data_IF_358735434477
#
_entry.id   IF_358735434477
#
_cell.length_a   1.000
_cell.length_b   1.000
_cell.length_c   1.000
_cell.angle_alpha   90.00
_cell.angle_beta   90.00
_cell.angle_gamma   90.00
#
_symmetry.space_group_name_H-M   'P 1'
#
loop_
_entity.id
_entity.type
_entity.pdbx_description
1 polymer ?
#
# COMPACT_ATOMS: atom_id res chain seq x y z
N UNK A 1 2.41 17.30 6.27
CA UNK A 1 0.84 18.21 5.60
C UNK A 1 0.48 17.20 4.76
N UNK A 2 0.74 17.51 3.47
CA UNK A 2 1.04 17.00 2.30
C UNK A 2 0.11 15.63 2.12
N UNK A 3 1.41 14.73 2.58
CA UNK A 3 1.34 13.54 2.79
C UNK A 3 -0.56 13.21 3.10
N UNK A 4 -0.50 13.43 4.51
CA UNK A 4 -1.43 13.66 5.38
C UNK A 4 -2.72 14.13 4.32
N UNK A 5 -2.71 15.00 3.80
CA UNK A 5 -4.10 15.65 2.94
C UNK A 5 -4.35 14.66 2.05
N UNK A 6 -3.48 13.93 1.15
CA UNK A 6 -3.68 12.95 0.33
C UNK A 6 -4.59 11.94 1.14
N UNK A 7 -3.77 11.63 1.84
CA UNK A 7 -4.97 10.67 2.74
C UNK A 7 -6.14 10.72 3.05
N UNK A 8 -6.17 11.85 3.61
CA UNK A 8 -7.59 12.50 4.54
C UNK A 8 -8.78 12.35 3.28
N UNK A 9 -8.78 12.76 2.26
CA UNK A 9 -9.50 12.27 0.80
C UNK A 9 -10.27 11.10 1.13
N UNK A 10 -9.21 10.11 1.73
CA UNK A 10 -9.54 8.48 1.13
C UNK A 10 -10.43 8.27 2.73
N UNK A 11 -9.83 8.49 3.61
CA UNK A 11 -10.91 8.26 4.84
C UNK A 11 -12.30 9.13 4.23
N UNK A 12 -12.44 10.27 3.84
CA UNK A 12 -13.56 11.08 4.32
C UNK A 12 -14.43 10.46 3.11
N UNK A 13 -14.17 9.86 2.23
CA UNK A 13 -15.15 9.86 0.88
C UNK A 13 -14.85 8.19 0.17
N UNK A 14 -13.79 7.87 1.05
CA UNK A 14 -13.92 5.83 0.24
C UNK A 14 -14.19 5.04 1.45
N UNK A 15 -14.13 3.21 0.94
CA UNK A 15 -13.32 2.95 1.72
C UNK A 15 -12.30 1.69 1.68
N UNK A 16 -11.41 2.47 0.07
CA UNK A 16 -9.97 2.15 0.05
C UNK A 16 -9.19 2.21 1.09
N UNK A 17 -9.68 3.11 2.26
CA UNK A 17 -9.29 2.77 4.17
C UNK A 17 -9.99 2.55 4.33
N UNK A 18 -10.45 1.50 5.29
CA UNK A 18 -11.14 1.46 6.54
C UNK A 18 -11.57 2.45 7.69
N UNK A 19 -10.11 3.21 7.94
CA UNK A 19 -10.04 4.08 8.85
C UNK A 19 -11.62 5.11 8.74
N UNK A 20 -12.29 5.61 9.92
CA UNK A 20 -13.17 6.71 9.76
C UNK A 20 -12.70 8.02 10.79
N UNK A 21 -11.87 8.12 10.78
CA UNK A 21 -11.44 9.36 11.28
C UNK A 21 -9.73 10.08 10.87
N UNK A 22 -9.66 10.80 10.04
CA UNK A 22 -8.60 11.05 9.77
C UNK A 22 -7.42 11.34 10.82
N UNK A 23 -6.28 10.68 11.30
CA UNK A 23 -5.58 10.69 12.18
C UNK A 23 -4.89 12.88 12.32
N UNK A 24 -4.30 13.03 13.57
CA UNK A 24 -4.04 14.11 13.51
C UNK A 24 -2.46 14.00 13.08
N UNK A 25 -1.92 15.27 12.44
CA UNK A 25 -0.67 15.44 11.92
C UNK A 25 0.48 14.94 12.47
N UNK A 26 0.34 14.69 13.89
CA UNK A 26 1.49 14.25 14.84
C UNK A 26 1.27 12.86 14.89
N UNK A 27 -0.07 11.88 14.71
CA UNK A 27 -0.05 10.82 14.71
C UNK A 27 0.23 10.00 13.64
N UNK A 28 0.13 10.70 12.37
CA UNK A 28 0.20 10.41 10.68
C UNK A 28 1.84 10.75 10.92
N UNK A 29 2.60 11.28 11.60
CA UNK A 29 3.83 11.70 11.26
C UNK A 29 4.93 10.16 12.19
N UNK A 30 3.90 10.33 12.98
CA UNK A 30 4.59 9.05 13.78
C UNK A 30 4.56 7.72 13.42
N UNK A 31 3.49 7.34 12.29
CA UNK A 31 3.59 6.34 11.84
C UNK A 31 4.41 6.16 10.98
N UNK A 32 4.90 7.25 10.36
CA UNK A 32 5.62 7.68 9.58
C UNK A 32 7.19 7.14 9.70
N UNK A 33 7.29 7.79 10.87
CA UNK A 33 8.64 7.27 11.77
C UNK A 33 8.98 6.11 11.98
N UNK A 34 7.93 5.81 12.64
CA UNK A 34 8.42 4.09 12.82
C UNK A 34 8.37 3.13 11.48
N UNK A 35 7.50 3.26 10.27
CA UNK A 35 8.07 2.68 9.35
C UNK A 35 9.21 2.96 9.14
N UNK A 36 9.44 4.72 8.31
CA UNK A 36 11.33 4.65 8.09
C UNK A 36 12.10 3.76 9.03
N UNK A 37 11.84 3.45 9.93
CA UNK A 37 13.28 2.96 10.41
C UNK A 37 13.54 1.95 9.87
N UNK A 38 12.86 0.91 9.25
CA UNK A 38 13.28 -0.25 8.50
C UNK A 38 12.88 -0.63 6.71
N UNK A 39 11.53 0.43 6.45
CA UNK A 39 10.78 0.16 5.49
C UNK A 39 11.37 1.26 4.17
N UNK A 40 11.54 1.39 3.09
CA UNK A 40 11.39 2.91 2.25
C UNK A 40 9.85 3.20 2.51
N UNK A 41 10.00 4.58 2.40
CA UNK A 41 8.89 5.54 2.20
C UNK A 41 9.13 6.51 1.40
N UNK A 42 8.36 6.70 0.16
CA UNK A 42 8.60 7.16 -1.31
C UNK A 42 7.20 8.69 -1.64
N UNK A 43 7.51 9.21 -1.66
CA UNK A 43 6.97 10.07 -2.53
C UNK A 43 6.99 10.75 -4.15
N UNK A 44 5.87 10.68 -5.18
CA UNK A 44 6.22 11.39 -5.91
C UNK A 44 5.83 12.53 -6.48
N UNK A 45 6.86 13.42 -7.57
CA UNK A 45 6.37 14.66 -7.14
C UNK A 45 6.34 15.54 -8.61
N UNK A 46 5.49 16.04 -8.94
CA UNK A 46 5.42 16.90 -10.46
C UNK A 46 5.18 18.14 -10.11
N UNK A 47 5.83 18.73 -11.02
CA UNK A 47 5.69 20.53 -10.93
C UNK A 47 6.33 21.01 -9.70
N UNK A 48 6.96 20.56 -8.99
CA UNK A 48 6.76 20.86 -7.27
C UNK A 48 5.89 20.28 -6.04
N UNK A 49 5.40 19.97 -7.07
CA UNK A 49 3.38 19.42 -6.35
C UNK A 49 3.87 17.87 -5.88
N UNK A 50 3.61 16.81 -4.44
CA UNK A 50 3.94 16.04 -4.23
C UNK A 50 2.09 15.71 -4.89
N UNK A 51 2.43 14.75 -5.19
CA UNK A 51 1.37 13.82 -6.15
C UNK A 51 0.55 12.70 -5.58
N UNK A 52 1.65 11.77 -5.13
CA UNK A 52 1.25 10.81 -4.00
C UNK A 52 2.36 10.03 -3.40
N UNK A 53 1.91 9.12 -2.81
CA UNK A 53 3.34 8.33 -1.91
C UNK A 53 2.91 6.92 -1.64
N UNK A 54 3.89 5.65 -1.34
CA UNK A 54 3.63 4.54 -1.05
C UNK A 54 4.90 3.92 0.19
N UNK A 55 4.61 3.44 0.71
CA UNK A 55 5.10 2.59 1.62
C UNK A 55 5.34 1.74 1.85
N UNK A 56 5.95 0.70 2.58
CA UNK A 56 6.08 -0.99 2.80
C UNK A 56 6.01 -1.08 4.37
N UNK A 57 5.42 -1.50 4.71
CA UNK A 57 5.48 -2.67 6.56
C UNK A 57 5.89 -3.73 6.14
N UNK A 58 5.45 -4.09 7.52
CA UNK A 58 5.50 -5.70 8.49
C UNK A 58 4.12 -6.63 7.53
N UNK A 59 4.40 -7.65 6.89
CA UNK A 59 3.49 -8.52 6.33
C UNK A 59 2.81 -9.63 8.01
N UNK A 60 3.30 -9.44 8.55
CA UNK A 60 2.88 -10.18 9.93
C UNK A 60 4.16 -9.84 10.65
N UNK A 61 3.95 -9.07 12.17
CA UNK A 61 4.89 -9.22 12.86
C UNK A 61 5.83 -9.87 13.63
N UNK A 62 6.32 -11.03 12.77
CA UNK A 62 7.27 -11.75 13.18
C UNK A 62 8.34 -12.03 12.51
N UNK A 63 9.46 -12.20 12.79
CA UNK A 63 10.92 -12.13 11.88
C UNK A 63 10.81 -13.52 10.82
N UNK A 64 10.10 -14.80 10.84
CA UNK A 64 9.93 -15.46 10.18
C UNK A 64 9.63 -15.00 8.86
N UNK A 65 8.62 -14.08 9.12
CA UNK A 65 7.93 -13.14 7.81
C UNK A 65 9.02 -11.70 7.08
N UNK A 66 9.99 -11.44 7.58
CA UNK A 66 10.79 -10.41 7.25
C UNK A 66 11.04 -10.29 5.60
N UNK A 67 10.94 -11.15 5.16
CA UNK A 67 10.91 -11.68 3.81
C UNK A 67 9.31 -11.30 2.79
N UNK A 68 8.83 -11.21 3.49
CA UNK A 68 7.53 -10.45 3.08
C UNK A 68 7.08 -8.93 3.83
N UNK A 69 6.49 -8.16 2.29
CA UNK A 69 6.07 -6.81 2.93
C UNK A 69 4.86 -6.39 1.95
N UNK A 70 3.86 -5.68 2.87
CA UNK A 70 2.95 -5.50 2.61
C UNK A 70 2.96 -4.04 2.07
N UNK A 71 2.64 -3.71 0.91
CA UNK A 71 2.44 -1.88 0.33
C UNK A 71 1.19 -1.69 0.46
N UNK A 72 1.92 -0.48 0.33
CA UNK A 72 0.46 0.90 0.48
C UNK A 72 0.69 2.04 -0.47
N UNK A 73 -0.31 2.45 -1.34
CA UNK A 73 -0.09 3.70 -2.54
C UNK A 73 -1.61 4.37 -2.14
N UNK A 74 -0.82 5.43 -2.19
CA UNK A 74 -2.34 6.79 -2.35
C UNK A 74 -1.75 7.87 -3.19
N UNK A 75 -2.91 8.34 -4.35
CA UNK A 75 -2.18 9.51 -5.16
C UNK A 75 -3.49 10.56 -5.18
N UNK A 76 -3.22 11.31 -5.08
CA UNK A 76 -3.82 12.58 -5.25
C UNK A 76 -4.94 12.27 -5.48
N UNK A 77 -6.15 12.48 -5.63
CA UNK A 77 -7.25 11.62 -6.00
C UNK A 77 -7.68 12.62 -7.89
N UNK A 78 -6.97 14.15 -7.24
CA UNK A 78 -7.22 14.66 -8.70
C UNK A 78 -5.61 14.29 -9.92
N UNK A 79 -4.87 13.97 -9.43
CA UNK A 79 -3.61 13.20 -10.11
C UNK A 79 -3.84 11.92 -11.15
N UNK A 80 -4.67 11.78 -11.13
CA UNK A 80 -5.47 10.28 -12.06
C UNK A 80 -4.94 9.82 -13.28
N UNK A 81 -3.84 10.68 -13.78
CA UNK A 81 -3.52 10.32 -15.31
C UNK A 81 -1.61 10.39 -15.56
N UNK A 82 -1.01 9.93 -15.99
CA UNK A 82 0.14 9.81 -16.20
C UNK A 82 0.91 8.70 -15.53
N UNK A 83 0.72 7.64 -15.22
CA UNK A 83 1.78 6.38 -15.14
C UNK A 83 2.08 6.23 -13.68
N UNK A 84 1.96 7.60 -12.83
CA UNK A 84 1.92 7.70 -11.31
C UNK A 84 2.35 6.89 -10.35
N UNK A 85 1.51 6.31 -10.64
CA UNK A 85 1.31 4.94 -9.73
C UNK A 85 1.97 3.81 -9.53
N UNK A 86 1.98 3.46 -10.84
CA UNK A 86 3.25 2.72 -11.69
C UNK A 86 4.99 3.03 -11.09
N UNK A 87 5.10 3.83 -11.53
CA UNK A 87 6.39 4.89 -11.14
C UNK A 87 6.78 4.65 -9.82
N UNK A 88 5.72 4.80 -9.13
CA UNK A 88 5.87 4.81 -7.44
C UNK A 88 6.18 3.67 -6.74
N UNK A 89 5.28 2.49 -7.41
CA UNK A 89 5.28 0.98 -7.06
C UNK A 89 6.63 0.47 -7.20
N UNK A 90 6.99 0.56 -8.92
CA UNK A 90 8.14 -0.08 -9.56
C UNK A 90 9.39 0.66 -8.51
N UNK A 91 9.50 1.89 -8.31
CA UNK A 91 10.62 2.24 -7.33
C UNK A 91 10.51 1.52 -6.12
N UNK A 92 9.29 1.41 -4.87
CA UNK A 92 9.10 0.95 -4.34
C UNK A 92 9.80 -1.09 -3.92
N UNK A 93 9.26 -1.35 -5.10
CA UNK A 93 10.05 -2.47 -4.90
C UNK A 93 10.76 -2.95 -5.35
N UNK A 94 11.38 -2.14 -5.92
CA UNK A 94 12.79 -2.13 -6.64
C UNK A 94 14.39 -1.78 -5.27
N UNK A 95 13.59 -0.99 -4.28
CA UNK A 95 13.96 -0.72 -2.94
C UNK A 95 13.88 -1.84 -2.05
N UNK A 96 12.80 -3.17 -1.84
CA UNK A 96 12.56 -3.87 -1.13
C UNK A 96 13.03 -5.45 -1.91
N UNK A 97 13.52 -5.29 -3.31
CA UNK A 97 14.07 -6.31 -3.62
C UNK A 97 15.46 -6.14 -3.36
N UNK A 98 16.12 -4.81 -3.50
CA UNK A 98 17.19 -4.44 -2.90
C UNK A 98 17.49 -4.57 -1.48
N UNK A 99 16.56 -4.67 -0.56
CA UNK A 99 17.00 -5.61 1.15
C UNK A 99 16.68 -6.78 1.11
N UNK A 100 16.15 -7.94 0.22
CA UNK A 100 16.54 -8.82 0.06
C UNK A 100 14.66 -9.58 0.44
N UNK A 101 13.82 -8.36 0.68
CA UNK A 101 12.44 -9.04 0.43
C UNK A 101 12.17 -9.71 -0.83
N UNK A 102 11.35 -10.72 -1.12
CA UNK A 102 10.79 -11.64 -1.95
C UNK A 102 9.15 -11.58 -2.05
N UNK A 103 8.99 -11.34 -1.15
CA UNK A 103 6.92 -11.46 -1.16
C UNK A 103 6.55 -9.76 -1.31
N UNK A 104 5.91 -9.63 -2.12
CA UNK A 104 4.66 -7.99 -2.32
C UNK A 104 3.58 -8.59 -1.37
N UNK A 105 2.66 -7.72 -0.55
CA UNK A 105 1.05 -8.01 -0.88
C UNK A 105 0.51 -6.83 -0.91
N UNK A 106 -0.89 -6.85 -1.68
CA UNK A 106 -1.78 -6.02 -1.31
C UNK A 106 -2.92 -6.11 -0.84
N UNK A 107 -3.29 -5.47 0.72
CA UNK A 107 -4.42 -5.44 0.88
C UNK A 107 -5.81 -4.59 0.44
N UNK A 108 -6.71 -5.09 -0.27
CA UNK A 108 -7.45 -4.06 -1.28
C UNK A 108 -9.15 -4.85 -0.35
N UNK A 109 -9.42 -3.18 -0.20
CA UNK A 109 -11.05 -3.53 -0.13
C UNK A 109 -11.75 -3.52 -1.45
N UNK A 110 -12.84 -4.33 -1.11
CA UNK A 110 -13.20 -5.01 -2.63
C UNK A 110 -14.57 -5.14 -2.66
N UNK A 111 -15.52 -4.43 -3.48
CA UNK A 111 -17.09 -4.75 -3.89
C UNK A 111 -17.48 -5.95 -4.44
N UNK A 112 -17.94 -6.29 -4.24
CA UNK A 112 -18.86 -7.42 -5.11
C UNK A 112 -19.86 -6.31 -5.86
N UNK A 113 -20.48 -5.48 -5.71
CA UNK A 113 -20.75 -4.67 -6.49
C UNK A 113 -20.17 -3.23 -6.20
N UNK A 114 -19.61 -2.54 -7.23
CA UNK A 114 -19.32 -1.10 -7.31
C UNK A 114 -19.97 -0.27 -6.89
N UNK A 115 -19.72 0.23 -6.18
CA UNK A 115 -20.42 2.07 -5.82
C UNK A 115 -19.68 3.03 -5.47
N UNK A 116 -20.49 4.00 -5.01
CA UNK A 116 -19.77 5.32 -4.64
C UNK A 116 -18.71 5.58 -4.61
N UNK A 117 -18.24 4.29 -3.13
CA UNK A 117 -17.06 4.22 -1.94
C UNK A 117 -16.20 3.56 -2.40
N UNK A 118 -16.28 2.60 -3.31
CA UNK A 118 -15.35 1.93 -3.59
C UNK A 118 -15.61 1.00 -5.28
N UNK A 119 -14.44 0.65 -6.02
CA UNK A 119 -14.67 0.20 -7.14
C UNK A 119 -13.35 -1.39 -7.07
N UNK A 120 -13.49 -1.65 -8.53
CA UNK A 120 -12.24 -2.54 -8.33
C UNK A 120 -11.04 -2.11 -9.15
N UNK A 121 -10.72 -0.95 -9.11
CA UNK A 121 -10.30 -0.07 -9.87
C UNK A 121 -8.77 -0.16 -9.34
N UNK A 122 -8.34 -0.34 -7.64
CA UNK A 122 -6.89 -0.96 -6.90
C UNK A 122 -6.64 -2.56 -7.50
N UNK A 123 -7.59 -2.90 -7.58
CA UNK A 123 -7.41 -4.15 -8.08
C UNK A 123 -7.02 -4.77 -9.37
N UNK A 124 -7.88 -4.15 -10.17
CA UNK A 124 -7.11 -4.04 -11.28
C UNK A 124 -5.71 -3.09 -11.51
N UNK A 125 -5.60 -2.44 -11.14
CA UNK A 125 -4.34 -1.62 -11.27
C UNK A 125 -2.92 -2.47 -10.45
N UNK A 126 -3.51 -3.24 -9.33
CA UNK A 126 -2.35 -4.11 -8.70
C UNK A 126 -2.14 -5.52 -10.00
N UNK A 127 -3.29 -6.00 -10.79
CA UNK A 127 -3.25 -6.60 -11.52
C UNK A 127 -2.13 -6.40 -12.60
N UNK A 128 -2.39 -5.44 -13.26
CA UNK A 128 -1.72 -4.80 -14.43
C UNK A 128 0.03 -4.86 -13.83
N UNK A 129 0.30 -4.52 -12.24
CA UNK A 129 1.60 -4.61 -12.20
C UNK A 129 2.20 -5.93 -11.80
N UNK A 130 1.28 -7.47 -12.05
CA UNK A 130 1.83 -8.61 -11.90
C UNK A 130 1.37 -8.90 -10.73
N UNK A 131 0.31 -8.41 -10.35
CA UNK A 131 -0.33 -8.90 -8.43
C UNK A 131 -1.10 -10.35 -8.89
N UNK A 132 -1.51 -11.48 -8.48
CA UNK A 132 -2.35 -12.03 -8.61
C UNK A 132 -3.54 -12.26 -7.29
N UNK A 133 -4.68 -12.70 -7.23
CA UNK A 133 -5.47 -12.43 -5.71
C UNK A 133 -4.84 -13.82 -5.31
N UNK A 134 -4.57 -13.66 -3.78
CA UNK A 134 -4.42 -14.56 -2.92
C UNK A 134 -5.30 -15.44 -1.92
N UNK A 135 -6.13 -14.22 -1.39
CA UNK A 135 -7.23 -14.62 -1.10
C UNK A 135 -8.54 -13.77 -0.51
N UNK A 136 -9.74 -13.92 0.11
CA UNK A 136 -11.15 -13.07 -0.27
C UNK A 136 -11.65 -13.37 1.27
N UNK A 137 -11.16 -12.20 1.90
CA UNK A 137 -12.30 -12.21 3.01
C UNK A 137 -13.70 -11.45 3.20
N UNK A 138 -14.52 -11.90 3.44
CA UNK A 138 -15.95 -11.87 2.72
C UNK A 138 -16.84 -11.02 4.05
N UNK A 139 -17.60 -9.70 3.86
CA UNK A 139 -17.95 -9.00 4.58
C UNK A 139 -17.10 -8.00 5.98
N UNK A 140 -16.08 -8.38 5.77
CA UNK A 140 -15.07 -8.05 6.94
C UNK A 140 -15.05 -6.68 7.01
N UNK A 141 -15.25 -5.51 6.60
CA UNK A 141 -14.71 -4.30 7.12
C UNK A 141 -16.40 -3.67 6.91
N UNK A 142 -16.83 -2.65 7.84
CA UNK A 142 -17.99 -1.75 7.39
C UNK A 142 -17.87 -0.37 7.51
N UNK A 143 -18.32 0.30 6.79
CA UNK A 143 -17.85 1.85 6.74
C UNK A 143 -18.60 2.18 5.73
N UNK A 144 -19.59 3.55 5.82
CA UNK A 144 -20.65 4.18 5.58
C UNK A 144 -22.12 3.61 5.71
N UNK A 145 -22.24 2.80 6.58
CA UNK A 145 -23.66 2.02 6.29
C UNK A 145 -23.74 0.68 5.74
N UNK A 146 -22.30 0.54 4.86
CA UNK A 146 -22.40 -0.74 4.29
C UNK A 146 -21.11 -2.02 4.65
N UNK A 147 -21.41 -2.87 4.35
CA UNK A 147 -20.31 -4.06 4.40
C UNK A 147 -19.35 -4.44 3.46
N UNK A 148 -18.40 -4.59 2.68
CA UNK A 148 -17.48 -4.76 2.04
C UNK A 148 -16.42 -6.15 2.35
N UNK A 149 -16.20 -6.51 1.18
CA UNK A 149 -14.87 -7.55 1.05
C UNK A 149 -13.71 -6.98 1.69
N UNK A 150 -12.35 -7.96 1.60
CA UNK A 150 -11.04 -7.35 1.63
C UNK A 150 -10.37 -8.40 0.78
N UNK A 151 -9.57 -8.37 -0.13
CA UNK A 151 -8.65 -9.43 -1.18
C UNK A 151 -7.14 -8.99 -0.60
N UNK A 152 -6.60 -10.33 -0.74
CA UNK A 152 -5.09 -9.84 -0.42
C UNK A 152 -4.31 -10.48 -2.07
N UNK A 153 -3.25 -9.20 -2.22
CA UNK A 153 -2.82 -9.75 -3.58
C UNK A 153 -1.57 -9.90 -3.67
N UNK A 154 -0.83 -10.71 -4.24
CA UNK A 154 0.74 -11.24 -4.06
C UNK A 154 1.20 -11.47 -5.08
N UNK A 155 2.64 -10.52 -4.96
CA UNK A 155 3.62 -10.82 -6.34
C UNK A 155 4.92 -11.60 -5.90
N UNK A 156 5.39 -12.61 -6.22
CA UNK A 156 6.69 -12.65 -5.84
C UNK A 156 7.67 -11.76 -6.95
N UNK A 157 8.94 -11.75 -6.04
CA UNK A 157 9.91 -10.83 -6.74
C UNK A 157 10.93 -11.29 -6.37
N UNK A 158 11.65 -12.41 -6.02
CA UNK A 158 12.55 -13.14 -5.71
C UNK A 158 12.54 -14.66 -5.20
N UNK A 159 13.95 -15.20 -5.57
CA UNK A 159 13.98 -16.74 -5.57
C UNK A 159 13.83 -17.08 -3.87
N UNK A 160 12.83 -17.68 -3.73
CA UNK A 160 13.19 -18.54 -2.23
C UNK A 160 14.22 -19.66 -2.42
N UNK A 161 15.15 -19.43 -1.18
CA UNK A 161 16.24 -20.46 -0.99
C UNK A 161 16.74 -21.16 0.53
N UNK A 162 16.88 -22.18 0.55
CA UNK A 162 17.45 -22.71 1.65
C UNK A 162 18.23 -22.23 3.10
N UNK A 163 18.75 -21.14 2.10
CA UNK A 163 20.09 -20.62 2.40
C UNK A 163 19.69 -18.84 2.25
N UNK A 164 18.04 -18.94 2.50
CA UNK A 164 18.01 -17.01 2.62
C UNK A 164 18.85 -16.21 3.20
N UNK A 165 19.48 -15.09 2.96
CA UNK A 165 20.23 -14.47 3.39
C UNK A 165 18.96 -13.60 4.16
N UNK A 166 19.40 -12.57 5.57
CA UNK A 166 18.75 -11.85 6.40
C UNK A 166 18.20 -10.85 5.34
N UNK A 167 17.27 -9.76 5.46
CA UNK A 167 17.23 -8.91 5.19
C UNK A 167 17.81 -7.43 5.60
N UNK A 168 18.36 -6.78 4.88
CA UNK A 168 19.01 -5.33 5.11
C UNK A 168 17.79 -4.59 5.10
N UNK A 169 17.84 -3.46 6.36
CA UNK A 169 16.87 -2.48 6.70
C UNK A 169 17.04 -1.48 5.70
N UNK A 170 16.05 -0.94 5.20
CA UNK A 170 16.26 0.18 4.17
C UNK A 170 16.84 1.59 4.63
N UNK A 171 18.12 2.06 4.18
CA UNK A 171 18.75 3.11 4.33
C UNK A 171 18.49 4.26 3.42
N UNK A 172 17.81 5.69 4.24
CA UNK A 172 17.89 6.67 3.57
C UNK A 172 18.96 7.51 2.74
#
# INVERSE_FOLDING_TARGET
PRILEIYAYYVEHTVITFEYDVPSLAEFEGRMRDLMQKYPYLVIERDGRIEGYAYAHAFVGRAAYDWAAELTIYLDHDARRGGLGRVLYEALADRLKAMGVLNLYARIGYPQVEDEYLTKNSAQFHEHLGFTPAGTFHNCGYKFGRWYDMIWMEKIIGEHRPDQPDIVPYQY
#
